data_IF_880401390418
#
_entry.id   IF_880401390418
#
_cell.length_a   1.000
_cell.length_b   1.000
_cell.length_c   1.000
_cell.angle_alpha   90.00
_cell.angle_beta   90.00
_cell.angle_gamma   90.00
#
_symmetry.space_group_name_H-M   'P 1'
#
loop_
_entity.id
_entity.type
_entity.pdbx_description
1 polymer ?
#
# COMPACT_ATOMS: atom_id res chain seq x y z
N UNK A 1 18.08 7.72 61.45
CA UNK A 1 18.11 6.31 60.38
C UNK A 1 17.16 6.01 59.40
N UNK A 2 16.76 7.36 58.72
CA UNK A 2 15.49 7.34 57.62
C UNK A 2 15.73 7.86 56.54
N UNK A 3 16.90 8.22 56.46
CA UNK A 3 16.61 9.03 54.33
C UNK A 3 17.47 7.53 53.54
N UNK A 4 17.98 6.45 53.71
CA UNK A 4 18.67 5.58 53.11
C UNK A 4 17.58 4.35 52.54
N UNK A 5 16.55 4.93 53.41
CA UNK A 5 15.69 3.63 53.38
C UNK A 5 14.12 4.30 52.57
N UNK A 6 14.16 5.61 52.85
CA UNK A 6 13.22 6.49 51.22
C UNK A 6 13.76 6.22 50.10
N UNK A 7 15.31 6.67 50.03
CA UNK A 7 15.45 6.43 48.60
C UNK A 7 15.72 5.01 48.11
N UNK A 8 15.91 4.07 48.74
CA UNK A 8 15.78 2.87 48.30
C UNK A 8 14.29 2.29 48.02
N UNK A 9 13.47 2.56 48.67
CA UNK A 9 12.01 2.23 48.15
C UNK A 9 11.48 3.48 47.04
N UNK A 10 11.94 4.32 46.84
CA UNK A 10 11.60 5.16 45.20
C UNK A 10 12.23 4.91 44.03
N UNK A 11 13.61 4.18 44.41
CA UNK A 11 14.90 3.74 43.39
C UNK A 11 13.88 1.79 42.79
N UNK A 12 13.68 1.13 43.83
CA UNK A 12 12.89 0.12 43.80
C UNK A 12 11.51 0.18 43.13
N UNK A 13 10.51 1.23 43.67
CA UNK A 13 9.72 1.72 42.80
C UNK A 13 9.93 2.11 41.23
N UNK A 14 10.78 2.85 41.44
CA UNK A 14 11.08 3.01 39.67
C UNK A 14 11.36 1.80 38.47
N UNK A 15 12.09 1.07 39.77
CA UNK A 15 12.39 -0.29 39.23
C UNK A 15 11.73 -0.96 38.72
N UNK A 16 10.50 -1.04 39.77
CA UNK A 16 9.10 -1.96 39.75
C UNK A 16 8.41 -1.43 38.70
N UNK A 17 8.31 0.06 38.52
CA UNK A 17 7.27 0.78 37.13
C UNK A 17 8.11 0.35 35.90
N UNK A 18 9.33 -0.13 36.00
CA UNK A 18 10.09 -0.25 34.74
C UNK A 18 9.96 -1.46 33.94
N UNK A 19 9.81 -2.29 35.00
CA UNK A 19 9.92 -3.80 34.87
C UNK A 19 9.01 -4.48 34.45
N UNK A 20 7.77 -3.72 35.01
CA UNK A 20 5.89 -4.18 34.69
C UNK A 20 5.53 -3.33 33.38
N UNK A 21 6.33 -2.54 32.74
CA UNK A 21 5.79 -1.43 31.70
C UNK A 21 6.81 -1.25 30.29
N UNK A 22 6.84 -2.32 29.89
CA UNK A 22 7.11 -2.15 28.46
C UNK A 22 5.92 -1.86 27.60
N UNK A 23 6.24 -1.13 27.10
CA UNK A 23 5.37 -0.45 25.70
C UNK A 23 4.59 -2.00 24.79
N UNK A 24 3.42 -1.53 24.68
CA UNK A 24 2.59 -2.75 23.97
C UNK A 24 3.52 -3.04 22.74
N UNK A 25 3.97 -2.05 22.29
CA UNK A 25 4.53 -2.42 21.29
C UNK A 25 6.08 -3.06 20.98
N UNK A 26 6.56 -3.10 21.82
CA UNK A 26 7.48 -4.32 22.37
C UNK A 26 7.33 -5.84 23.17
N UNK A 27 5.87 -5.71 22.87
CA UNK A 27 5.30 -7.30 22.95
C UNK A 27 4.67 -8.17 22.07
N UNK A 28 4.06 -7.52 21.26
CA UNK A 28 3.94 -8.04 20.08
C UNK A 28 4.56 -7.87 18.83
N UNK A 29 4.93 -8.79 18.09
CA UNK A 29 5.55 -9.19 16.68
C UNK A 29 5.44 -7.73 15.60
N UNK A 30 6.34 -7.55 15.06
CA UNK A 30 6.43 -6.18 13.95
C UNK A 30 5.37 -6.74 12.96
N UNK A 31 4.45 -6.17 12.77
CA UNK A 31 3.33 -6.15 11.32
C UNK A 31 4.21 -5.41 10.16
N UNK A 32 4.96 -4.86 9.79
CA UNK A 32 5.43 -4.18 8.57
C UNK A 32 6.00 -5.12 7.78
N UNK A 33 7.08 -6.14 7.91
CA UNK A 33 7.02 -7.21 7.26
C UNK A 33 6.15 -7.84 6.15
N UNK A 34 5.30 -8.38 6.96
CA UNK A 34 4.28 -9.24 6.46
C UNK A 34 3.16 -8.23 5.16
N UNK A 35 3.37 -7.05 5.88
CA UNK A 35 2.40 -5.68 5.50
C UNK A 35 2.97 -5.23 3.91
N UNK A 36 4.40 -4.99 3.72
CA UNK A 36 5.35 -4.39 2.83
C UNK A 36 5.33 -5.58 1.65
N UNK A 37 5.88 -6.82 2.21
CA UNK A 37 5.89 -7.97 1.56
C UNK A 37 4.48 -7.98 0.84
N UNK A 38 3.31 -8.10 1.37
CA UNK A 38 1.98 -8.18 0.22
C UNK A 38 1.58 -6.98 -0.63
N UNK A 39 2.28 -5.88 0.08
CA UNK A 39 2.27 -4.16 -0.67
C UNK A 39 2.85 -5.02 -1.83
N UNK A 40 3.86 -5.29 -1.67
CA UNK A 40 5.43 -5.37 -2.39
C UNK A 40 4.54 -6.62 -3.71
N UNK A 41 4.51 -7.63 -3.20
CA UNK A 41 4.00 -8.65 -4.05
C UNK A 41 2.97 -8.34 -5.69
N UNK A 42 2.04 -7.82 -4.68
CA UNK A 42 0.54 -7.27 -5.55
C UNK A 42 0.81 -6.09 -6.48
N UNK A 43 1.68 -5.13 -5.74
CA UNK A 43 2.02 -4.30 -6.87
C UNK A 43 3.40 -4.17 -7.85
N UNK A 44 3.90 -5.06 -7.92
CA UNK A 44 4.89 -5.84 -8.25
C UNK A 44 4.11 -6.43 -9.72
N UNK A 45 3.78 -7.83 -9.53
CA UNK A 45 2.44 -8.69 -10.08
C UNK A 45 1.36 -7.88 -11.08
N UNK A 46 0.96 -6.97 -10.55
CA UNK A 46 0.26 -5.83 -11.53
C UNK A 46 0.89 -5.08 -12.52
N UNK A 47 2.26 -4.51 -11.87
CA UNK A 47 2.79 -3.85 -12.54
C UNK A 47 3.69 -4.31 -13.92
N UNK A 48 4.02 -5.70 -13.52
CA UNK A 48 4.67 -6.41 -14.83
C UNK A 48 3.48 -6.37 -15.79
N UNK A 49 2.00 -6.90 -15.57
CA UNK A 49 0.89 -6.86 -16.59
C UNK A 49 0.95 -5.92 -17.66
N UNK A 50 1.06 -4.58 -16.55
CA UNK A 50 1.02 -3.34 -17.07
C UNK A 50 2.01 -2.72 -18.17
N UNK A 51 3.15 -3.34 -17.62
CA UNK A 51 4.42 -3.38 -19.07
C UNK A 51 4.58 -3.94 -19.59
N UNK A 52 3.43 -4.51 -19.90
CA UNK A 52 2.84 -6.20 -20.98
C UNK A 52 4.63 -7.48 -20.87
N UNK A 53 4.95 -7.38 -19.60
CA UNK A 53 6.25 -8.40 -19.56
C UNK A 53 5.98 -9.88 -19.96
N UNK A 54 6.70 -10.20 -21.09
CA UNK A 54 6.32 -11.48 -21.74
C UNK A 54 4.58 -11.69 -22.69
N UNK A 55 4.44 -10.37 -23.13
CA UNK A 55 3.09 -10.30 -23.64
C UNK A 55 1.97 -10.94 -22.78
N UNK A 56 1.84 -10.19 -21.22
CA UNK A 56 0.81 -10.31 -20.36
C UNK A 56 -0.15 -9.05 -20.20
N UNK A 57 -0.84 -8.52 -20.46
CA UNK A 57 -1.73 -7.33 -20.51
C UNK A 57 -2.38 -7.45 -20.16
N UNK A 58 -3.40 -8.65 -19.53
CA UNK A 58 -4.67 -8.64 -18.61
C UNK A 58 -4.40 -8.79 -16.96
N UNK A 59 -4.94 -7.94 -15.93
CA UNK A 59 -4.58 -7.91 -14.76
C UNK A 59 -5.73 -8.84 -14.13
N UNK A 60 -6.72 -9.04 -14.37
CA UNK A 60 -7.73 -10.09 -13.98
C UNK A 60 -6.97 -11.22 -12.96
N UNK A 61 -5.53 -11.94 -14.01
CA UNK A 61 -4.88 -13.60 -13.38
C UNK A 61 -4.86 -12.48 -11.73
N UNK A 62 -4.48 -11.19 -11.61
CA UNK A 62 -4.03 -10.96 -9.94
C UNK A 62 -4.90 -10.01 -9.33
N UNK A 63 -6.25 -10.68 -9.55
CA UNK A 63 -7.81 -10.54 -8.74
C UNK A 63 -7.20 -11.37 -7.45
N UNK A 64 -6.87 -12.39 -7.30
CA UNK A 64 -6.07 -13.46 -5.98
C UNK A 64 -5.62 -12.42 -5.16
N UNK A 65 -4.23 -11.97 -5.73
CA UNK A 65 -3.28 -10.81 -4.81
C UNK A 65 -3.70 -9.74 -4.78
N UNK A 66 -5.12 -9.04 -5.48
CA UNK A 66 -5.61 -7.90 -4.62
C UNK A 66 -6.42 -7.72 -3.75
N UNK A 67 -7.21 -8.93 -3.51
CA UNK A 67 -8.09 -9.52 -2.97
C UNK A 67 -7.68 -9.78 -1.16
N UNK A 68 -6.77 -11.32 -1.90
CA UNK A 68 -6.10 -11.76 -0.67
C UNK A 68 -4.72 -11.11 -0.23
N UNK A 69 -3.72 -10.86 -0.92
CA UNK A 69 -2.49 -10.62 -0.46
C UNK A 69 -2.63 -9.41 0.15
N UNK A 70 -2.88 -8.29 -0.84
CA UNK A 70 -2.87 -6.68 -0.48
C UNK A 70 -3.87 -6.81 -0.11
N UNK A 71 -5.10 -6.78 0.13
CA UNK A 71 -6.52 -6.04 0.60
C UNK A 71 -6.58 -7.00 1.97
N UNK A 72 -6.75 -8.47 2.36
CA UNK A 72 -6.95 -9.30 3.30
C UNK A 72 -5.59 -9.22 4.08
N UNK A 73 -4.22 -8.83 3.46
CA UNK A 73 -3.11 -8.98 4.41
C UNK A 73 -2.80 -7.76 4.90
N UNK A 74 -2.88 -7.16 4.22
CA UNK A 74 -2.69 -5.58 4.93
C UNK A 74 -3.77 -4.79 6.22
N UNK A 75 -4.96 -5.46 5.80
CA UNK A 75 -5.96 -4.85 6.33
C UNK A 75 -5.73 -5.46 7.86
N UNK A 76 -5.14 -6.72 8.15
CA UNK A 76 -5.07 -7.75 9.25
C UNK A 76 -3.66 -6.87 9.59
N UNK A 77 -2.31 -6.39 9.10
CA UNK A 77 -1.35 -6.13 9.51
C UNK A 77 -1.06 -4.54 9.78
N UNK A 78 -2.46 -3.79 9.53
CA UNK A 78 -3.35 -2.77 9.71
C UNK A 78 -3.66 -2.57 11.43
N UNK A 79 -4.27 -3.27 11.97
CA UNK A 79 -4.89 -3.49 12.85
C UNK A 79 -4.04 -4.18 13.77
N UNK A 80 -2.92 -4.42 13.72
CA UNK A 80 -1.75 -4.50 14.84
C UNK A 80 -0.53 -3.10 14.70
N UNK A 81 -0.50 -2.31 13.89
CA UNK A 81 -0.07 -1.27 13.64
C UNK A 81 -0.87 -0.11 14.37
N UNK A 82 -1.87 0.02 14.46
CA UNK A 82 -2.95 1.08 15.35
C UNK A 82 -2.62 -0.02 16.75
N UNK A 83 -2.80 -1.47 17.34
CA UNK A 83 -2.41 -1.54 18.62
C UNK A 83 -0.55 -1.05 19.14
N UNK A 84 -0.24 -0.80 18.21
CA UNK A 84 1.27 0.10 18.29
C UNK A 84 1.18 1.28 18.64
N UNK A 85 0.23 2.19 18.40
CA UNK A 85 -0.10 3.48 18.42
C UNK A 85 0.02 4.32 16.94
N UNK A 86 0.81 3.25 15.99
CA UNK A 86 1.33 3.73 14.86
C UNK A 86 0.06 4.34 13.94
N UNK A 87 -0.30 5.46 14.03
CA UNK A 87 -1.05 5.95 13.15
C UNK A 87 -1.30 5.78 12.07
N UNK A 88 0.14 6.30 11.05
CA UNK A 88 0.55 6.71 9.82
C UNK A 88 0.53 5.20 9.39
N UNK A 89 1.39 4.04 9.90
CA UNK A 89 1.20 2.60 8.79
C UNK A 89 -0.44 2.13 9.28
N UNK A 90 -0.67 2.43 10.30
CA UNK A 90 -2.64 2.04 10.43
C UNK A 90 -2.95 2.19 9.25
N UNK A 91 -3.14 4.08 9.10
CA UNK A 91 -3.98 4.82 7.90
C UNK A 91 -3.60 3.63 6.56
N UNK A 92 -2.17 4.24 6.07
CA UNK A 92 -1.58 3.85 5.21
C UNK A 92 -2.03 2.57 4.60
N UNK A 93 -1.40 1.43 5.17
CA UNK A 93 -1.75 0.36 5.19
C UNK A 93 -3.37 -0.34 4.65
N UNK A 94 -4.10 0.57 5.97
CA UNK A 94 -5.38 0.38 5.67
C UNK A 94 -5.80 1.32 4.32
N UNK A 95 -5.86 2.26 3.84
CA UNK A 95 -5.89 2.60 2.64
C UNK A 95 -5.57 2.09 1.45
N UNK A 96 -4.45 1.82 1.29
CA UNK A 96 -3.71 0.81 0.00
C UNK A 96 -4.57 -0.69 0.30
N UNK A 97 -4.92 -1.34 1.43
CA UNK A 97 -5.55 -2.51 1.40
C UNK A 97 -7.15 -2.06 0.46
N UNK A 98 -8.00 -1.16 1.12
CA UNK A 98 -9.16 -1.08 0.28
C UNK A 98 -8.76 -0.13 -1.10
N UNK A 99 -8.03 0.26 -1.14
CA UNK A 99 -7.35 0.58 -2.68
C UNK A 99 -7.45 -0.75 -3.71
N UNK A 100 -6.48 -1.56 -3.06
CA UNK A 100 -6.38 -3.18 -3.76
C UNK A 100 -7.66 -3.69 -3.81
N UNK A 101 -8.38 -3.66 -3.22
CA UNK A 101 -9.55 -4.81 -2.79
C UNK A 101 -10.64 -4.02 -3.57
N UNK A 102 -10.94 -2.82 -3.62
CA UNK A 102 -11.65 -1.75 -4.74
C UNK A 102 -11.49 -2.22 -5.74
N UNK A 103 -9.98 -2.20 -6.24
CA UNK A 103 -9.68 -2.38 -8.01
C UNK A 103 -9.75 -3.44 -8.17
N UNK A 104 -9.14 -4.78 -7.43
CA UNK A 104 -9.76 -5.88 -7.54
C UNK A 104 -11.16 -6.66 -7.72
N UNK A 105 -12.13 -5.59 -7.13
CA UNK A 105 -13.49 -5.46 -7.34
C UNK A 105 -14.21 -5.29 -8.45
N UNK A 106 -12.96 -4.42 -8.99
CA UNK A 106 -13.31 -3.85 -10.69
C UNK A 106 -13.46 -4.62 -11.60
N UNK A 107 -12.55 -5.76 -11.14
CA UNK A 107 -11.73 -6.72 -12.65
C UNK A 107 -12.82 -8.44 -12.24
N UNK A 108 -13.32 -8.46 -11.25
CA UNK A 108 -13.83 -9.10 -10.53
C UNK A 108 -15.65 -9.27 -11.75
N UNK A 109 -15.92 -10.13 -12.82
CA UNK A 109 -16.68 -10.26 -13.45
C UNK A 109 -18.19 -10.88 -12.79
N UNK A 110 -18.07 -11.60 -11.88
CA UNK A 110 -19.20 -11.83 -10.92
C UNK A 110 -20.04 -10.50 -10.73
N UNK A 111 -19.04 -9.41 -9.80
CA UNK A 111 -20.15 -8.06 -9.62
C UNK A 111 -20.51 -7.26 -10.49
N UNK A 112 -20.24 -7.97 -12.02
CA UNK A 112 -20.96 -7.00 -12.89
C UNK A 112 -20.99 -5.49 -12.94
N UNK A 113 -19.74 -4.84 -12.81
CA UNK A 113 -19.31 -3.84 -12.79
C UNK A 113 -19.19 -3.28 -14.20
N UNK A 114 -18.17 -3.91 -14.97
CA UNK A 114 -17.91 -3.40 -16.52
C UNK A 114 -19.37 -3.81 -17.34
N UNK A 115 -19.95 -4.84 -16.72
CA UNK A 115 -21.28 -5.37 -17.80
C UNK A 115 -22.03 -4.27 -17.95
N UNK A 116 -22.36 -3.42 -16.52
CA UNK A 116 -22.93 -2.30 -16.17
C UNK A 116 -22.91 -1.07 -17.22
N UNK A 117 -21.67 -0.79 -17.57
CA UNK A 117 -20.96 0.08 -18.48
C UNK A 117 -21.20 -0.73 -19.99
N UNK A 118 -21.98 -1.63 -19.84
CA UNK A 118 -22.02 -2.44 -21.82
C UNK A 118 -20.45 -2.93 -21.97
N UNK A 119 -19.56 -2.78 -21.01
CA UNK A 119 -18.30 -3.60 -21.57
C UNK A 119 -17.36 -2.82 -21.38
N UNK A 120 -15.91 -3.02 -21.31
CA UNK A 120 -14.42 -2.50 -20.82
C UNK A 120 -14.34 -1.57 -21.75
N UNK A 121 -14.73 -1.40 -23.36
CA UNK A 121 -14.61 -0.84 -23.96
C UNK A 121 -15.22 0.88 -24.02
N UNK A 122 -16.39 0.75 -23.08
CA UNK A 122 -16.91 2.08 -23.45
C UNK A 122 -16.23 3.46 -23.23
N UNK A 123 -16.22 4.09 -23.05
CA UNK A 123 -15.33 5.42 -22.52
C UNK A 123 -16.23 6.15 -21.46
N UNK A 124 -17.43 5.81 -20.98
CA UNK A 124 -18.19 6.09 -19.31
C UNK A 124 -17.33 4.98 -18.53
N UNK A 125 -16.76 3.63 -18.67
CA UNK A 125 -16.52 3.16 -17.68
C UNK A 125 -15.00 3.50 -17.98
N UNK A 126 -14.10 3.56 -18.71
CA UNK A 126 -12.94 4.08 -18.72
C UNK A 126 -12.54 4.94 -17.92
N UNK A 127 -13.62 6.47 -18.15
CA UNK A 127 -13.55 7.82 -17.25
C UNK A 127 -13.91 7.04 -15.88
N UNK A 128 -14.83 6.37 -15.65
CA UNK A 128 -15.25 6.03 -14.27
C UNK A 128 -13.59 5.54 -13.72
N UNK A 129 -12.68 4.36 -14.29
CA UNK A 129 -12.13 3.91 -13.86
C UNK A 129 -10.73 4.76 -13.14
N UNK A 130 -10.47 5.24 -14.25
CA UNK A 130 -9.50 6.85 -14.16
C UNK A 130 -10.22 7.45 -13.16
N UNK A 131 -11.54 7.94 -12.88
CA UNK A 131 -11.63 8.92 -11.51
C UNK A 131 -11.68 8.23 -10.11
N UNK A 132 -11.71 6.95 -10.30
CA UNK A 132 -11.57 6.24 -9.15
C UNK A 132 -9.82 6.00 -9.24
N UNK A 133 -9.17 5.58 -10.08
CA UNK A 133 -7.43 5.49 -9.87
C UNK A 133 -7.05 7.41 -9.31
N UNK A 134 -7.68 8.01 -9.78
CA UNK A 134 -7.38 9.21 -9.87
C UNK A 134 -7.25 10.13 -8.28
N UNK A 135 -8.14 9.78 -7.88
CA UNK A 135 -9.13 10.23 -6.20
C UNK A 135 -8.47 9.72 -5.14
N UNK A 136 -7.81 8.34 -5.70
CA UNK A 136 -6.38 7.59 -4.85
C UNK A 136 -5.07 8.29 -4.89
N UNK A 137 -4.80 8.88 -6.04
CA UNK A 137 -3.65 9.40 -6.37
C UNK A 137 -3.71 10.67 -5.14
N UNK A 138 -5.20 11.24 -4.77
CA UNK A 138 -4.96 12.48 -4.55
C UNK A 138 -4.93 12.20 -2.88
N UNK A 139 -5.14 10.97 -2.57
CA UNK A 139 -4.85 10.54 -1.13
C UNK A 139 -3.74 10.32 -1.00
N UNK A 140 -3.14 9.87 -1.72
CA UNK A 140 -1.43 9.33 -1.78
C UNK A 140 -0.66 10.42 -1.60
N UNK A 141 -0.98 11.85 -1.96
CA UNK A 141 -0.39 12.93 -1.61
C UNK A 141 0.09 13.12 -0.49
N UNK A 142 -0.93 12.94 0.61
CA UNK A 142 -0.79 13.50 1.62
C UNK A 142 -0.06 11.97 2.66
N UNK A 143 -0.20 10.48 2.01
CA UNK A 143 0.92 10.10 2.69
C UNK A 143 2.17 10.30 2.30
N UNK A 144 2.83 10.75 0.84
CA UNK A 144 3.63 11.39 0.49
C UNK A 144 4.32 12.57 1.06
N UNK A 145 3.53 13.55 1.65
CA UNK A 145 3.87 14.59 2.32
C UNK A 145 3.98 13.95 3.87
N UNK A 146 3.55 13.22 4.21
CA UNK A 146 3.97 13.29 5.34
C UNK A 146 5.37 11.74 5.85
N UNK A 147 5.25 11.06 4.97
CA UNK A 147 6.79 10.09 4.50
C UNK A 147 7.99 11.01 5.07
N UNK A 148 7.66 12.28 4.93
CA UNK A 148 8.74 13.25 4.49
C UNK A 148 10.13 12.85 6.00
N UNK A 149 9.12 13.02 6.99
CA UNK A 149 9.09 12.32 8.38
C UNK A 149 9.78 11.49 8.84
N UNK A 150 9.68 10.48 8.15
CA UNK A 150 9.78 9.01 8.34
C UNK A 150 11.24 8.79 7.89
N UNK A 151 11.69 7.94 6.19
CA UNK A 151 12.52 7.75 6.14
C UNK A 151 12.97 7.58 4.01
N UNK A 152 13.80 7.73 3.88
CA UNK A 152 13.98 7.89 2.34
C UNK A 152 13.28 6.90 1.86
N UNK A 153 13.46 5.68 2.18
CA UNK A 153 12.70 4.53 1.35
C UNK A 153 11.43 4.61 1.25
N UNK A 154 10.25 5.40 2.65
CA UNK A 154 9.20 5.32 2.23
C UNK A 154 8.91 6.59 1.10
N UNK A 155 9.75 7.68 1.42
CA UNK A 155 9.58 9.03 0.47
C UNK A 155 9.80 8.43 -0.68
N UNK A 156 10.91 7.09 -0.97
CA UNK A 156 10.88 6.76 -2.52
C UNK A 156 9.96 6.42 -3.39
N UNK A 157 8.93 5.26 -2.11
CA UNK A 157 8.17 4.68 -2.43
C UNK A 157 6.86 5.34 -2.54
N UNK A 158 6.69 6.43 -1.87
CA UNK A 158 5.21 7.13 -2.12
C UNK A 158 4.96 7.97 -3.34
N UNK A 159 6.67 8.57 -3.49
CA UNK A 159 6.75 9.12 -5.25
C UNK A 159 6.32 8.26 -6.28
N UNK A 160 6.84 7.14 -6.63
CA UNK A 160 6.65 6.06 -7.12
C UNK A 160 5.24 5.61 -7.29
N UNK A 161 4.60 5.51 -6.13
CA UNK A 161 2.83 5.25 -6.05
C UNK A 161 2.44 6.49 -6.75
N UNK A 162 2.36 7.43 -6.23
CA UNK A 162 1.80 8.67 -7.20
C UNK A 162 1.78 8.90 -8.31
N UNK A 163 3.26 9.02 -8.92
CA UNK A 163 3.44 8.70 -10.58
C UNK A 163 2.92 7.38 -11.02
N UNK A 164 2.72 6.14 -10.27
CA UNK A 164 2.17 5.18 -10.86
C UNK A 164 -0.06 5.39 -10.89
N UNK A 165 -0.13 5.63 -10.10
CA UNK A 165 -1.44 5.99 -10.35
C UNK A 165 -2.22 7.23 -10.99
N UNK A 166 -1.07 8.59 -11.09
CA UNK A 166 -1.35 9.59 -12.05
C UNK A 166 -1.55 9.24 -13.20
N UNK A 167 0.09 7.73 -13.67
CA UNK A 167 -0.20 7.40 -15.34
C UNK A 167 -1.18 6.50 -15.70
N UNK A 168 -1.24 5.55 -14.75
CA UNK A 168 -2.21 4.94 -14.84
C UNK A 168 -4.16 5.36 -14.91
N UNK A 169 -4.28 6.24 -14.49
CA UNK A 169 -5.64 7.16 -13.99
C UNK A 169 -5.47 7.95 -15.60
N UNK A 170 -3.95 8.25 -15.79
CA UNK A 170 -4.27 9.11 -17.28
C UNK A 170 -4.25 8.50 -18.50
N UNK A 171 -4.19 7.01 -18.31
CA UNK A 171 -4.27 5.82 -19.06
C UNK A 171 -5.32 5.48 -19.76
N UNK A 172 -6.65 5.82 -18.71
CA UNK A 172 -7.79 5.24 -18.80
C UNK A 172 -8.42 6.65 -19.73
N UNK A 173 -7.88 7.65 -18.87
CA UNK A 173 -8.49 8.50 -19.95
C UNK A 173 -8.06 9.29 -21.01
N UNK A 174 -7.46 9.03 -21.13
CA UNK A 174 -6.64 8.64 -22.99
C UNK A 174 -7.19 7.32 -23.69
N UNK A 175 -7.20 6.41 -23.34
CA UNK A 175 -8.09 5.28 -23.89
C UNK A 175 -9.52 5.85 -23.97
N UNK A 176 -9.89 6.37 -23.34
CA UNK A 176 -11.61 6.83 -23.40
C UNK A 176 -11.64 8.32 -24.47
N UNK A 177 -10.78 9.01 -24.75
CA UNK A 177 -10.44 10.20 -25.86
C UNK A 177 -10.33 9.01 -27.16
N UNK A 178 -9.97 7.68 -27.27
CA UNK A 178 -9.42 7.46 -28.33
C UNK A 178 -8.24 7.23 -28.79
N UNK A 179 -6.86 7.77 -27.99
CA UNK A 179 -5.95 7.76 -28.23
C UNK A 179 -5.04 6.78 -27.65
N UNK A 180 -5.15 5.26 -27.98
CA UNK A 180 -4.74 4.02 -27.63
C UNK A 180 -3.35 3.82 -27.35
N UNK A 181 -2.27 4.76 -28.73
CA UNK A 181 -1.14 4.34 -28.54
C UNK A 181 -0.85 4.91 -27.01
N UNK A 182 -1.18 6.34 -26.68
CA UNK A 182 -0.44 7.20 -25.37
C UNK A 182 -1.78 6.63 -24.67
N UNK A 183 -2.44 5.93 -24.39
CA UNK A 183 -2.67 5.22 -23.17
C UNK A 183 -1.87 4.01 -22.59
N UNK A 184 -1.63 3.06 -23.82
CA UNK A 184 -0.70 2.28 -23.60
C UNK A 184 0.50 2.27 -23.30
N UNK A 185 1.37 3.67 -23.92
CA UNK A 185 2.25 4.47 -23.36
C UNK A 185 2.55 4.64 -21.54
N UNK A 186 1.15 5.78 -21.20
CA UNK A 186 0.89 5.88 -20.15
C UNK A 186 0.83 4.69 -18.70
N UNK A 187 0.08 3.40 -19.25
CA UNK A 187 -0.22 2.71 -18.63
C UNK A 187 1.20 1.74 -18.85
N UNK A 188 2.00 1.80 -19.57
CA UNK A 188 3.56 0.99 -19.33
C UNK A 188 4.41 1.86 -18.13
N UNK A 189 4.51 3.26 -17.95
CA UNK A 189 4.78 4.68 -17.57
C UNK A 189 4.33 4.54 -16.08
N UNK A 190 3.08 3.89 -15.56
CA UNK A 190 2.09 3.63 -14.08
C UNK A 190 2.96 1.93 -14.30
N UNK A 191 3.16 1.06 -14.71
CA UNK A 191 4.15 -0.27 -14.77
C UNK A 191 5.48 -0.20 -14.37
N UNK A 192 5.96 0.92 -14.66
CA UNK A 192 7.31 1.10 -14.54
C UNK A 192 7.47 1.82 -12.63
N UNK A 193 6.68 2.77 -12.68
CA UNK A 193 7.08 3.33 -11.23
C UNK A 193 6.37 2.39 -10.23
N UNK A 194 5.48 1.61 -10.54
CA UNK A 194 4.49 0.42 -9.73
C UNK A 194 5.59 -0.60 -9.15
N UNK A 195 6.53 -0.82 -10.46
CA UNK A 195 7.71 -1.84 -10.19
C UNK A 195 8.68 -1.30 -9.68
N UNK A 196 9.10 -0.21 -9.57
CA UNK A 196 10.05 0.10 -8.50
C UNK A 196 9.37 0.89 -7.19
N UNK A 197 8.43 0.72 -6.94
CA UNK A 197 7.78 0.50 -5.52
C UNK A 197 7.81 -0.52 -5.05
N UNK A 198 7.65 -1.50 -6.16
CA UNK A 198 7.20 -2.80 -5.16
C UNK A 198 8.69 -3.40 -5.40
N UNK A 199 9.49 -3.13 -5.84
CA UNK A 199 10.90 -3.69 -5.26
C UNK A 199 11.59 -2.49 -3.99
N UNK A 200 11.68 -1.44 -4.08
CA UNK A 200 11.60 -0.75 -2.80
C UNK A 200 10.74 -1.50 -1.29
N UNK A 201 9.45 -2.04 -1.97
CA UNK A 201 8.85 -2.27 -0.88
C UNK A 201 9.28 -3.68 0.02
N UNK A 202 10.04 -4.51 -0.93
CA UNK A 202 10.69 -5.48 -0.72
C UNK A 202 12.29 -5.27 -0.28
N UNK A 203 12.35 -4.39 -0.38
CA UNK A 203 14.01 -3.39 0.67
C UNK A 203 13.71 -3.63 2.09
N UNK A 204 12.31 -2.82 1.89
CA UNK A 204 11.86 -2.48 2.94
C UNK A 204 11.13 -3.61 4.00
N UNK A 205 10.99 -5.08 3.66
CA UNK A 205 10.60 -6.23 3.75
C UNK A 205 12.19 -6.93 4.54
N UNK A 206 13.27 -6.90 3.92
CA UNK A 206 14.30 -7.55 4.26
C UNK A 206 14.91 -6.28 5.48
N UNK A 207 14.89 -5.11 5.24
CA UNK A 207 15.36 -4.35 6.18
C UNK A 207 15.06 -4.55 7.64
N UNK A 208 13.56 -4.68 7.72
CA UNK A 208 13.34 -4.91 8.99
C UNK A 208 13.23 -6.27 9.45
N UNK A 209 12.80 -7.64 8.14
CA UNK A 209 13.31 -8.67 9.15
C UNK A 209 14.87 -8.80 9.53
N UNK A 210 15.98 -8.63 9.35
CA UNK A 210 17.30 -7.95 9.62
C UNK A 210 17.23 -7.04 10.76
N UNK A 211 16.23 -6.55 11.33
CA UNK A 211 16.29 -5.31 12.76
C UNK A 211 15.20 -6.25 13.94
N UNK A 212 14.69 -7.14 13.51
CA UNK A 212 13.90 -7.97 14.76
C UNK A 212 15.00 -9.22 15.23
#
# INVERSE_FOLDING_TARGET
MTAHSVSSTKHNEKILNSEHYKPLGDRIGNPAPLAMGGFATTLLSVSLAMMEFRGVSLQTQFIGDLCFVACIGLLISAQWSMLKGDTFSYTVLTAFALFYGGYGATLLPSWGIVDAYGGVDTSQYKNALGFFVLIWAVFNVFFLIASIQLNLAYICIFICIELCLIFDASSYFASADGNAAQSKALMHAAGVFGFIAGLLGFYTVANSLCQD
#
